data_IF_136502713062
#
_entry.id   IF_136502713062
#
_cell.length_a   1.000
_cell.length_b   1.000
_cell.length_c   1.000
_cell.angle_alpha   90.00
_cell.angle_beta   90.00
_cell.angle_gamma   90.00
#
_symmetry.space_group_name_H-M   'P 1'
#
loop_
_entity.id
_entity.type
_entity.pdbx_description
1 polymer ?
#
# COMPACT_ATOMS: atom_id res chain seq x y z
N UNK A 1 -18.93 -17.66 -57.83
CA UNK A 1 -17.70 -17.12 -58.11
C UNK A 1 -17.62 -16.90 -56.58
N UNK A 2 -17.27 -16.87 -55.61
CA UNK A 2 -16.84 -16.58 -54.69
C UNK A 2 -16.64 -16.94 -53.59
N UNK A 3 -16.91 -16.29 -53.09
CA UNK A 3 -15.62 -16.06 -52.38
C UNK A 3 -15.81 -15.65 -51.58
N UNK A 4 -15.68 -15.34 -50.40
CA UNK A 4 -15.48 -15.07 -49.66
C UNK A 4 -14.70 -15.25 -48.66
N UNK A 5 -14.05 -15.29 -48.54
CA UNK A 5 -13.36 -14.15 -47.62
C UNK A 5 -13.73 -14.45 -46.42
N UNK A 6 -13.41 -14.30 -46.23
CA UNK A 6 -13.43 -14.59 -44.82
C UNK A 6 -12.62 -13.99 -43.80
N UNK A 7 -12.45 -13.61 -43.62
CA UNK A 7 -11.62 -13.04 -42.74
C UNK A 7 -11.47 -13.21 -41.26
N UNK A 8 -11.56 -13.34 -40.90
CA UNK A 8 -11.34 -13.04 -39.36
C UNK A 8 -11.03 -12.39 -38.88
N UNK A 9 -10.64 -12.35 -37.97
CA UNK A 9 -10.25 -11.61 -37.54
C UNK A 9 -9.51 -11.64 -36.60
N UNK A 10 -9.22 -11.99 -35.87
CA UNK A 10 -8.66 -11.59 -34.94
C UNK A 10 -8.86 -11.08 -33.73
N UNK A 11 -8.99 -11.12 -32.94
CA UNK A 11 -8.84 -11.02 -32.41
C UNK A 11 -7.74 -10.47 -31.33
N UNK A 12 -7.42 -10.84 -30.47
CA UNK A 12 -7.17 -10.01 -29.79
C UNK A 12 -6.93 -10.08 -28.74
N UNK A 13 -6.94 -10.32 -28.03
CA UNK A 13 -7.05 -10.33 -26.88
C UNK A 13 -6.20 -9.89 -25.90
N UNK A 14 -5.19 -9.82 -26.50
CA UNK A 14 -4.29 -9.99 -25.73
C UNK A 14 -3.97 -8.22 -24.58
N UNK A 15 -4.88 -7.15 -25.27
CA UNK A 15 -4.70 -6.48 -24.21
C UNK A 15 -5.44 -6.22 -23.00
N UNK A 16 -6.16 -7.53 -22.94
CA UNK A 16 -6.71 -7.49 -21.41
C UNK A 16 -5.44 -7.81 -20.55
N UNK A 17 -4.11 -8.42 -21.02
CA UNK A 17 -3.42 -8.91 -19.92
C UNK A 17 -2.48 -7.99 -19.89
N UNK A 18 -2.10 -6.18 -21.00
CA UNK A 18 -1.37 -5.94 -20.54
C UNK A 18 -1.56 -5.24 -19.23
N UNK A 19 -1.54 -4.19 -18.48
CA UNK A 19 -1.43 -3.86 -17.56
C UNK A 19 -1.60 -4.29 -16.07
N UNK A 20 -1.58 -5.49 -16.07
CA UNK A 20 -1.97 -6.36 -14.86
C UNK A 20 -0.61 -6.84 -14.49
N UNK A 21 -0.18 -6.31 -13.01
CA UNK A 21 0.83 -6.64 -12.11
C UNK A 21 0.83 -7.65 -11.34
N UNK A 22 2.22 -7.98 -11.20
CA UNK A 22 1.90 -9.17 -9.90
C UNK A 22 1.69 -8.65 -9.04
N UNK A 23 1.62 -9.07 -7.91
CA UNK A 23 1.20 -9.08 -6.95
C UNK A 23 2.61 -9.45 -6.07
N UNK A 24 3.28 -8.71 -5.23
CA UNK A 24 4.81 -8.59 -4.69
C UNK A 24 4.37 -9.13 -3.15
N UNK A 25 3.01 -8.38 -2.86
CA UNK A 25 2.67 -8.71 -1.13
C UNK A 25 1.45 -8.09 -0.79
N UNK A 26 1.01 -9.08 -0.05
CA UNK A 26 -0.55 -9.08 -0.31
C UNK A 26 -0.90 -8.47 1.73
N UNK A 27 -1.27 -7.41 1.86
CA UNK A 27 -1.76 -6.33 3.23
C UNK A 27 -3.17 -7.12 3.98
N UNK A 28 -2.89 -7.22 5.36
CA UNK A 28 -4.15 -7.60 5.25
C UNK A 28 -3.88 -6.49 7.34
N UNK A 29 -4.94 -6.21 7.48
CA UNK A 29 -5.14 -5.73 9.32
C UNK A 29 -4.35 -4.13 8.68
N UNK A 30 -4.48 -3.30 7.62
CA UNK A 30 -3.90 -2.39 7.61
C UNK A 30 -4.84 -1.37 8.33
N UNK A 31 -4.33 -0.45 9.14
CA UNK A 31 -4.53 1.03 9.98
C UNK A 31 -3.66 1.98 10.01
N UNK A 32 -3.95 3.00 9.79
CA UNK A 32 -3.33 4.17 10.08
C UNK A 32 -4.40 5.42 10.84
N UNK A 33 -4.09 6.11 11.59
CA UNK A 33 -4.47 7.21 12.26
C UNK A 33 -3.80 7.95 13.16
N UNK A 34 -4.09 9.12 13.00
CA UNK A 34 -3.44 9.92 14.43
C UNK A 34 -4.08 10.01 15.68
N UNK A 35 -3.72 10.18 16.61
CA UNK A 35 -4.03 9.27 17.85
C UNK A 35 -4.38 10.83 18.55
N UNK A 36 -5.91 11.09 18.98
CA UNK A 36 -6.32 12.27 19.32
C UNK A 36 -5.55 12.57 20.77
N UNK A 37 -5.21 13.97 21.01
CA UNK A 37 -4.93 14.58 22.21
C UNK A 37 -3.31 13.78 22.30
N UNK A 38 -2.84 13.53 21.48
CA UNK A 38 -1.23 13.09 21.39
C UNK A 38 -0.55 13.88 19.99
N UNK A 39 0.57 13.97 19.60
CA UNK A 39 1.39 14.31 18.89
C UNK A 39 2.13 13.21 17.68
N UNK A 40 1.14 12.64 17.74
CA UNK A 40 1.71 11.04 17.26
C UNK A 40 0.61 10.44 16.46
N UNK A 41 1.05 9.68 15.36
CA UNK A 41 0.23 8.86 14.35
C UNK A 41 0.56 7.33 14.27
N UNK A 42 -0.19 6.27 14.28
CA UNK A 42 0.40 5.08 14.21
C UNK A 42 -0.01 4.22 12.87
N UNK A 43 1.26 3.73 12.08
CA UNK A 43 0.60 3.56 11.05
C UNK A 43 1.09 1.32 11.32
N UNK A 44 -0.13 0.46 11.06
CA UNK A 44 0.15 -0.85 11.47
C UNK A 44 -0.44 -1.44 10.81
N UNK A 45 0.58 -2.70 10.29
CA UNK A 45 -0.32 -4.07 9.22
C UNK A 45 0.46 -5.09 9.24
N UNK A 46 -0.29 -6.53 8.50
CA UNK A 46 0.21 -7.40 8.27
C UNK A 46 0.39 -7.22 6.85
N UNK A 47 1.41 -8.31 6.80
CA UNK A 47 2.04 -7.85 4.81
C UNK A 47 2.97 -9.75 4.90
N UNK A 48 2.51 -10.11 3.40
CA UNK A 48 2.83 -11.28 3.35
C UNK A 48 3.24 -11.28 2.29
N UNK A 49 4.44 -11.85 1.96
CA UNK A 49 4.68 -12.48 0.25
C UNK A 49 4.40 -13.43 -0.23
N UNK A 50 3.20 -13.69 -1.39
CA UNK A 50 2.51 -14.65 -1.71
C UNK A 50 3.43 -15.21 -2.18
N UNK A 51 3.17 -16.59 -3.08
CA UNK A 51 4.08 -17.13 -3.91
C UNK A 51 5.19 -18.18 -2.87
N UNK A 52 5.78 -18.03 -1.57
CA UNK A 52 6.95 -18.13 -1.34
C UNK A 52 6.27 -18.92 0.04
N UNK A 53 7.12 -19.87 0.81
CA UNK A 53 6.79 -20.57 1.62
C UNK A 53 6.40 -19.78 3.31
N UNK A 54 6.23 -18.28 3.03
CA UNK A 54 5.97 -17.29 4.11
C UNK A 54 3.90 -17.80 4.14
N UNK A 55 3.82 -17.94 5.66
CA UNK A 55 2.35 -18.70 5.92
C UNK A 55 1.65 -17.69 6.85
N UNK A 56 2.80 -17.35 7.05
CA UNK A 56 2.32 -16.06 8.62
C UNK A 56 2.67 -14.87 7.99
N UNK A 57 1.86 -13.35 8.34
CA UNK A 57 2.72 -12.46 7.78
C UNK A 57 3.78 -11.80 8.65
N UNK A 58 4.81 -10.58 8.79
CA UNK A 58 5.27 -10.02 9.65
C UNK A 58 5.00 -8.72 9.83
N UNK A 59 4.48 -7.98 11.30
CA UNK A 59 3.85 -7.17 11.49
C UNK A 59 4.63 -6.07 11.22
N UNK A 60 4.32 -4.88 10.84
CA UNK A 60 5.07 -3.55 10.56
C UNK A 60 3.99 -2.59 11.28
N UNK A 61 5.11 -1.61 11.60
CA UNK A 61 4.09 -0.82 12.62
C UNK A 61 5.08 0.43 12.75
N UNK A 62 4.71 1.67 12.98
CA UNK A 62 5.64 2.79 12.66
C UNK A 62 4.54 3.91 13.69
N UNK A 63 5.20 4.26 14.98
CA UNK A 63 4.34 5.69 15.51
C UNK A 63 5.24 6.84 15.47
N UNK A 64 4.74 7.29 14.80
CA UNK A 64 5.85 8.48 13.81
C UNK A 64 5.18 10.25 14.68
N UNK A 65 5.56 10.75 14.96
CA UNK A 65 5.21 12.47 15.11
C UNK A 65 3.94 12.99 13.63
N UNK A 66 2.63 13.04 14.00
CA UNK A 66 1.79 13.53 13.06
C UNK A 66 2.43 15.19 12.61
N UNK A 67 1.83 15.52 11.54
CA UNK A 67 1.93 16.42 10.68
C UNK A 67 1.96 17.60 11.64
N UNK A 68 2.30 19.28 11.60
CA UNK A 68 1.79 20.38 12.28
C UNK A 68 0.06 20.43 12.21
N UNK A 69 -0.76 19.91 11.05
CA UNK A 69 -1.98 20.25 10.96
C UNK A 69 -3.01 18.73 11.38
N UNK A 70 -2.14 18.03 11.68
CA UNK A 70 -2.72 16.31 12.38
C UNK A 70 -3.06 15.81 11.32
N UNK A 71 -2.24 15.69 9.84
CA UNK A 71 -2.58 14.60 9.34
C UNK A 71 -1.43 13.82 9.57
N UNK A 72 -1.83 12.63 8.48
CA UNK A 72 -0.74 11.51 8.70
C UNK A 72 0.60 11.94 8.20
N UNK A 73 1.95 11.56 8.49
CA UNK A 73 2.88 12.39 8.05
C UNK A 73 3.39 11.12 7.17
N UNK A 74 4.72 11.16 6.30
CA UNK A 74 5.32 10.30 5.91
C UNK A 74 6.32 9.59 7.13
N UNK A 75 6.64 8.19 6.15
CA UNK A 75 6.82 7.16 7.29
C UNK A 75 8.30 6.74 6.00
N UNK A 76 9.43 6.89 6.77
CA UNK A 76 10.40 6.13 5.92
C UNK A 76 11.51 5.47 6.42
N UNK A 77 11.69 4.03 5.91
CA UNK A 77 12.06 2.97 6.30
C UNK A 77 11.24 2.23 7.58
N UNK A 78 10.21 2.66 7.49
CA UNK A 78 9.51 1.64 8.92
C UNK A 78 9.94 0.06 9.15
N UNK A 79 9.68 -0.19 10.28
CA UNK A 79 10.26 -1.27 10.84
C UNK A 79 9.07 -2.27 10.72
N UNK A 80 10.23 -3.86 10.38
CA UNK A 80 8.70 -4.79 10.34
C UNK A 80 9.25 -6.02 11.36
N UNK A 81 8.56 -6.71 11.90
CA UNK A 81 8.91 -7.46 13.20
C UNK A 81 9.84 -8.61 13.00
N UNK A 82 10.90 -8.68 13.37
CA UNK A 82 11.66 -9.71 13.04
C UNK A 82 12.09 -9.76 11.44
N UNK A 83 12.30 -8.56 11.12
CA UNK A 83 12.34 -8.96 9.67
C UNK A 83 13.06 -7.99 8.68
N UNK A 84 14.30 -8.58 7.66
CA UNK A 84 14.19 -7.08 7.04
C UNK A 84 13.45 -6.39 6.21
N UNK A 85 11.65 -6.63 6.43
CA UNK A 85 11.40 -5.84 5.55
C UNK A 85 11.39 -4.05 6.12
N UNK A 86 10.93 -3.69 5.14
CA UNK A 86 10.83 -1.97 5.68
C UNK A 86 9.84 -1.56 4.82
N UNK A 87 9.12 -0.57 4.80
CA UNK A 87 7.90 0.10 4.33
C UNK A 87 7.77 1.66 4.79
N UNK A 88 7.71 2.14 3.48
CA UNK A 88 7.40 3.95 3.29
C UNK A 88 5.94 4.43 2.85
N UNK A 89 5.88 5.10 3.91
CA UNK A 89 4.86 5.90 2.89
C UNK A 89 5.03 7.43 2.91
N UNK A 90 4.37 7.78 1.71
CA UNK A 90 4.55 8.79 1.28
C UNK A 90 3.06 9.93 0.63
N UNK A 91 3.27 11.02 1.17
CA UNK A 91 2.16 11.89 0.36
C UNK A 91 2.34 12.46 -0.65
N UNK A 92 1.10 12.09 -1.16
CA UNK A 92 1.60 12.67 -3.07
C UNK A 92 -0.04 13.43 -3.16
N UNK A 93 -0.15 14.30 -4.18
CA UNK A 93 -1.62 14.57 -4.76
C UNK A 93 -2.67 13.69 -4.92
N UNK A 94 -2.77 12.56 -5.23
CA UNK A 94 -3.55 11.62 -5.13
C UNK A 94 -3.94 10.80 -4.12
N UNK A 95 -3.19 11.15 -3.16
CA UNK A 95 -3.15 10.00 -1.39
C UNK A 95 -2.09 9.83 -0.98
N UNK A 96 -1.99 8.67 -0.14
CA UNK A 96 -0.54 8.46 0.33
C UNK A 96 -0.04 6.82 -0.33
N UNK A 97 0.71 6.47 -0.52
CA UNK A 97 1.33 5.82 -1.44
C UNK A 97 2.10 5.20 -0.45
N UNK A 98 1.69 3.69 -0.30
CA UNK A 98 2.64 2.76 1.02
C UNK A 98 3.53 1.75 -0.50
N UNK A 99 4.93 1.82 -0.14
CA UNK A 99 5.65 1.00 -0.34
C UNK A 99 6.47 -0.04 1.15
N UNK A 100 6.70 -1.16 0.40
CA UNK A 100 7.23 -2.44 1.16
C UNK A 100 8.12 -3.02 0.41
N UNK A 101 9.45 -2.89 0.85
CA UNK A 101 10.65 -3.42 0.32
C UNK A 101 11.34 -4.60 1.14
N UNK A 102 11.50 -5.86 0.62
CA UNK A 102 12.61 -6.62 1.18
C UNK A 102 13.81 -7.06 0.22
N UNK A 103 14.83 -7.18 1.05
CA UNK A 103 15.98 -6.83 0.14
C UNK A 103 16.18 -8.89 -0.17
N UNK A 104 16.61 -9.02 -1.29
CA UNK A 104 16.62 -9.84 -1.83
C UNK A 104 18.27 -10.67 -2.00
N UNK A 105 19.00 -9.22 -2.19
CA UNK A 105 20.23 -9.70 -2.22
C UNK A 105 20.77 -8.30 -1.81
N UNK A 106 22.28 -8.21 -1.25
CA UNK A 106 22.42 -6.79 -0.85
C UNK A 106 22.42 -5.48 -1.26
N UNK A 107 22.83 -5.79 -2.91
CA UNK A 107 22.85 -5.04 -3.71
C UNK A 107 20.58 -4.36 -4.22
N UNK A 108 20.04 -5.14 -4.14
CA UNK A 108 18.82 -4.98 -5.08
C UNK A 108 17.73 -6.04 -4.07
N UNK A 109 16.61 -5.23 -4.11
CA UNK A 109 15.10 -5.24 -2.76
C UNK A 109 14.08 -6.07 -4.02
N UNK A 110 13.26 -6.26 -3.72
CA UNK A 110 11.71 -6.16 -4.02
C UNK A 110 10.26 -5.64 -3.67
N UNK A 111 10.24 -4.51 -4.30
CA UNK A 111 9.01 -3.51 -3.20
C UNK A 111 7.95 -4.30 -4.14
N UNK A 112 7.26 -3.69 -3.60
CA UNK A 112 5.61 -3.42 -3.92
C UNK A 112 4.67 -2.15 -3.10
N UNK A 113 4.11 -1.91 -3.90
CA UNK A 113 3.48 -0.69 -3.69
C UNK A 113 1.63 -0.35 -4.07
N UNK A 114 1.15 0.26 -3.03
CA UNK A 114 -0.16 0.70 -2.98
C UNK A 114 -0.50 1.85 -3.00
N UNK A 115 -1.27 2.50 -3.95
CA UNK A 115 -1.75 3.70 -3.68
C UNK A 115 -3.17 3.95 -2.20
N UNK A 116 -3.03 4.91 -1.70
CA UNK A 116 -4.30 4.50 -0.80
C UNK A 116 -4.71 6.16 -1.16
N UNK A 117 -6.01 6.06 -1.70
CA UNK A 117 -6.66 7.65 -2.21
C UNK A 117 -7.12 8.44 -1.17
N UNK A 118 -7.31 9.60 -1.58
CA UNK A 118 -7.96 10.74 -0.78
C UNK A 118 -8.85 10.47 -0.10
N UNK A 119 -9.64 10.09 -0.54
CA UNK A 119 -11.29 9.95 -0.47
C UNK A 119 -11.19 8.67 0.87
N UNK A 120 -9.85 7.70 0.75
CA UNK A 120 -10.37 6.93 2.05
C UNK A 120 -9.46 7.29 3.35
N UNK A 121 -9.61 8.33 3.40
CA UNK A 121 -9.17 9.14 4.21
C UNK A 121 -9.95 10.26 5.33
N UNK A 122 -10.49 10.47 6.46
CA UNK A 122 -11.43 11.21 7.12
C UNK A 122 -10.45 11.80 8.32
N UNK A 123 -11.08 13.56 8.17
CA UNK A 123 -10.18 14.51 9.17
C UNK A 123 -11.51 14.20 10.20
N UNK A 124 -10.78 13.82 11.10
CA UNK A 124 -11.79 14.47 12.36
C UNK A 124 -11.72 15.47 13.38
N UNK A 125 -12.43 16.33 13.40
CA UNK A 125 -12.40 17.91 13.99
C UNK A 125 -12.85 17.81 15.31
N UNK A 126 -11.74 17.65 16.39
CA UNK A 126 -12.20 17.01 17.70
C UNK A 126 -12.09 18.39 18.50
N UNK A 127 -12.66 18.63 19.48
CA UNK A 127 -11.83 20.59 20.41
C UNK A 127 -10.43 20.19 21.21
N UNK A 128 -10.33 21.32 20.54
CA UNK A 128 -8.99 20.57 20.38
C UNK A 128 -8.01 19.80 19.77
N UNK A 129 -8.50 19.26 19.26
CA UNK A 129 -7.45 18.13 18.24
C UNK A 129 -8.50 17.74 16.76
N UNK A 130 -7.49 17.96 15.74
CA UNK A 130 -7.86 17.37 14.28
C UNK A 130 -7.04 16.26 14.32
N UNK A 131 -7.33 15.04 13.91
CA UNK A 131 -6.57 13.79 13.48
C UNK A 131 -7.18 13.29 12.37
N UNK A 132 -6.05 13.00 11.53
CA UNK A 132 -6.60 11.74 10.07
C UNK A 132 -6.76 10.91 10.21
N UNK A 133 -7.59 9.84 9.65
CA UNK A 133 -7.66 8.49 10.13
C UNK A 133 -7.80 7.88 8.73
N UNK A 134 -7.32 6.68 8.42
CA UNK A 134 -7.75 5.89 7.21
C UNK A 134 -9.06 5.27 7.52
N UNK A 135 -9.91 5.28 6.55
CA UNK A 135 -11.19 4.29 6.08
C UNK A 135 -11.60 3.52 5.43
N UNK A 136 -10.51 3.27 4.57
CA UNK A 136 -10.18 2.45 3.60
C UNK A 136 -10.31 1.13 3.70
N UNK A 137 -10.15 0.52 3.00
CA UNK A 137 -9.64 -1.51 2.94
C UNK A 137 -9.10 -1.45 4.11
N UNK A 138 -8.38 -2.29 4.80
CA UNK A 138 -7.93 -3.07 5.64
C UNK A 138 -6.94 -4.07 4.55
N UNK A 139 -7.34 -4.89 3.71
CA UNK A 139 -6.90 -5.40 2.84
C UNK A 139 -6.70 -5.15 1.54
N UNK A 140 -5.31 -5.30 0.99
CA UNK A 140 -5.21 -4.94 -0.30
C UNK A 140 -3.50 -5.31 -0.76
N UNK A 141 -3.41 -5.51 -2.37
CA UNK A 141 -2.46 -6.07 -2.44
C UNK A 141 -1.19 -4.80 -2.81
N UNK A 142 0.24 -5.11 -3.07
CA UNK A 142 0.82 -4.42 -3.35
C UNK A 142 1.34 -5.01 -4.60
N UNK A 143 2.08 -3.97 -5.50
CA UNK A 143 2.11 -4.30 -7.09
C UNK A 143 3.34 -3.50 -7.09
#
# INVERSE_FOLDING_TARGET
MQLFALLSTAAVASAAVVGKRDVTFKVSGFSAGCIPHSTQCLYTFNVIQPGTMETTGVQCTALVPANTDGTLPDVKEGACALSSRTFDVVRGDLGLTLTVSQPVTPSSNQTGSHLLPKDQFVIYNQPNAIVESYTGPSEFDLE
#
